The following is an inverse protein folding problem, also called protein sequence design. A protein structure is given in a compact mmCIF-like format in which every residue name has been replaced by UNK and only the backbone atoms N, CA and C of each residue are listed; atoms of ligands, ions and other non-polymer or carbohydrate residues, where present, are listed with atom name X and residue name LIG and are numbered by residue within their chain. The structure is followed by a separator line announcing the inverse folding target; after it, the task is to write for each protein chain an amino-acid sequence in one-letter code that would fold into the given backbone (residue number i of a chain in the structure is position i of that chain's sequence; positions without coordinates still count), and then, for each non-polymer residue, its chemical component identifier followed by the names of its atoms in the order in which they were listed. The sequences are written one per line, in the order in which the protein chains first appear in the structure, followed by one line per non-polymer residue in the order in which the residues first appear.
data_IF_958749103034
#
_entry.id   IF_958749103034
#
_cell.length_a   1.000
_cell.length_b   1.000
_cell.length_c   1.000
_cell.angle_alpha   90.00
_cell.angle_beta   90.00
_cell.angle_gamma   90.00
#
_symmetry.space_group_name_H-M   'P 1'
#
loop_
_entity.id
_entity.type
_entity.pdbx_description
1 polymer ?
#
# COMPACT_ATOMS: atom_id res chain seq x y z
N UNK A 1 0.89 -11.78 11.85
CA UNK A 1 -0.79 -12.25 12.00
C UNK A 1 -1.43 -11.09 11.50
N UNK A 2 -1.49 -9.92 11.75
CA UNK A 2 -2.44 -8.99 11.35
C UNK A 2 -2.95 -8.51 9.88
N UNK A 3 -1.64 -8.77 8.96
CA UNK A 3 -1.45 -8.83 7.87
C UNK A 3 -2.49 -9.97 7.31
N UNK A 4 -2.67 -10.70 7.93
CA UNK A 4 -3.17 -12.28 7.27
C UNK A 4 -4.95 -11.85 7.72
N UNK A 5 -5.11 -10.98 8.60
CA UNK A 5 -6.45 -11.36 9.18
C UNK A 5 -7.04 -9.63 8.05
N UNK A 6 -6.11 -8.83 8.05
CA UNK A 6 -6.91 -7.86 6.98
C UNK A 6 -7.15 -8.66 5.79
N UNK A 7 -6.11 -9.38 4.98
CA UNK A 7 -5.91 -10.20 3.73
C UNK A 7 -7.67 -10.71 3.79
N UNK A 8 -7.36 -11.66 4.91
CA UNK A 8 -8.74 -12.48 4.69
C UNK A 8 -10.55 -11.90 4.91
N UNK A 9 -10.12 -10.15 4.84
CA UNK A 9 -11.33 -9.48 4.81
C UNK A 9 -11.99 -9.70 3.24
N UNK A 10 -13.37 -10.43 3.43
CA UNK A 10 -14.10 -10.41 1.53
C UNK A 10 -14.48 -8.82 0.99
N UNK A 11 -14.70 -8.20 2.46
CA UNK A 11 -14.79 -6.64 1.25
C UNK A 11 -14.03 -6.10 1.21
N UNK A 12 -14.14 -5.56 -0.23
CA UNK A 12 -12.64 -4.81 -0.28
C UNK A 12 -12.34 -3.47 0.10
N UNK A 13 -13.62 -3.11 0.00
CA UNK A 13 -13.50 -1.17 1.02
C UNK A 13 -13.25 -1.66 2.32
N UNK A 14 -13.74 -2.59 3.33
CA UNK A 14 -13.56 -2.77 4.59
C UNK A 14 -11.79 -3.21 4.81
N UNK A 15 -11.10 -4.22 4.16
CA UNK A 15 -9.92 -4.44 3.90
C UNK A 15 -9.04 -3.40 3.51
N UNK A 16 -9.31 -2.25 2.48
CA UNK A 16 -8.57 -1.14 2.43
C UNK A 16 -9.01 0.13 3.63
N UNK A 17 -9.96 -0.31 4.44
CA UNK A 17 -9.99 0.73 5.35
C UNK A 17 -9.00 0.67 6.85
N UNK A 18 -9.11 -0.97 7.24
CA UNK A 18 -7.98 -1.31 7.82
C UNK A 18 -6.70 -1.13 7.38
N UNK A 19 -6.26 -1.44 6.49
CA UNK A 19 -5.04 -1.25 6.08
C UNK A 19 -4.70 0.30 6.34
N UNK A 20 -5.44 1.26 6.09
CA UNK A 20 -5.68 2.67 5.85
C UNK A 20 -5.27 3.00 7.76
N UNK A 21 -6.51 2.58 8.51
CA UNK A 21 -6.13 2.41 9.66
C UNK A 21 -4.53 2.02 10.34
N UNK A 22 -4.19 1.16 10.29
CA UNK A 22 -2.96 0.12 10.65
C UNK A 22 -1.71 1.24 9.98
N UNK A 23 -1.98 1.89 8.64
CA UNK A 23 -0.66 2.90 8.08
C UNK A 23 -0.57 4.03 9.03
N UNK A 24 -2.15 4.66 9.77
CA UNK A 24 -2.27 5.59 10.35
C UNK A 24 -1.46 5.65 11.81
N UNK A 25 -2.14 4.51 12.34
CA UNK A 25 -1.89 4.53 13.79
C UNK A 25 -0.99 3.60 14.14
N UNK A 26 -0.14 2.51 13.47
CA UNK A 26 0.41 1.62 14.06
C UNK A 26 1.86 1.20 13.11
N UNK A 27 3.15 1.05 13.39
CA UNK A 27 4.73 1.13 12.61
C UNK A 27 4.11 0.18 11.28
N UNK A 28 4.84 0.73 10.63
CA UNK A 28 4.55 0.81 8.76
C UNK A 28 5.17 -0.75 8.58
N UNK A 29 4.34 -1.41 7.75
CA UNK A 29 4.53 -2.76 7.75
C UNK A 29 4.09 -2.89 6.37
N UNK A 30 5.67 -3.28 5.54
CA UNK A 30 5.63 -3.60 4.08
C UNK A 30 4.38 -4.10 3.41
N UNK A 31 3.77 -5.68 4.36
CA UNK A 31 2.68 -6.67 3.96
C UNK A 31 1.31 -5.30 3.83
N UNK A 32 1.15 -4.84 4.74
CA UNK A 32 0.01 -4.63 4.81
C UNK A 32 -0.42 -3.20 3.64
N UNK A 33 0.82 -2.31 3.53
CA UNK A 33 0.80 -1.40 2.46
C UNK A 33 0.52 -2.03 1.01
N UNK A 34 1.33 -3.47 1.06
CA UNK A 34 1.12 -4.12 -0.29
C UNK A 34 -0.87 -4.65 -0.46
N UNK A 35 -1.12 -4.98 0.73
CA UNK A 35 -2.50 -5.32 0.83
C UNK A 35 -3.82 -4.49 0.02
N UNK A 36 -3.20 -3.06 0.47
CA UNK A 36 -3.86 -1.85 0.25
C UNK A 36 -3.54 -1.29 -1.02
N UNK A 37 -2.48 -1.94 -1.60
CA UNK A 37 -1.86 -1.51 -3.17
C UNK A 37 -2.98 -2.45 -3.65
N UNK A 38 -2.85 -3.53 -3.15
CA UNK A 38 -3.18 -4.49 -4.09
C UNK A 38 -4.93 -5.20 -4.29
N UNK A 39 -5.67 -4.21 -3.04
CA UNK A 39 -7.00 -4.12 -3.24
C UNK A 39 -6.88 -2.88 -3.86
N UNK A 40 -6.87 -1.86 -3.72
CA UNK A 40 -7.00 -0.40 -4.85
C UNK A 40 -6.89 -1.01 -6.02
N UNK A 41 -5.48 -1.99 -6.45
CA UNK A 41 -5.45 -2.17 -7.74
C UNK A 41 -6.47 -2.91 -8.95
N UNK A 42 -6.76 -4.05 -7.69
CA UNK A 42 -7.77 -4.55 -8.29
C UNK A 42 -9.15 -4.42 -8.37
N UNK A 43 -9.61 -2.99 -7.80
CA UNK A 43 -10.88 -2.70 -7.69
C UNK A 43 -10.51 -1.22 -8.45
N UNK A 44 -10.00 -0.46 -9.03
CA UNK A 44 -9.39 0.41 -9.82
C UNK A 44 -9.71 1.75 -9.35
N UNK A 45 -8.97 1.45 -7.65
CA UNK A 45 -9.32 2.65 -6.79
C UNK A 45 -8.12 3.74 -7.02
N UNK A 46 -7.86 4.52 -8.46
CA UNK A 46 -6.73 5.66 -8.39
C UNK A 46 -6.45 6.04 -7.38
N UNK A 47 -7.11 6.66 -6.75
CA UNK A 47 -6.69 7.71 -5.49
C UNK A 47 -6.08 7.01 -4.32
N UNK A 48 -6.68 6.02 -3.67
CA UNK A 48 -6.18 5.26 -2.63
C UNK A 48 -4.71 4.62 -2.94
N UNK A 49 -4.63 3.98 -4.54
CA UNK A 49 -3.50 2.88 -5.12
C UNK A 49 -2.37 4.45 -4.98
N UNK A 50 -2.50 5.37 -5.78
CA UNK A 50 -1.40 6.28 -5.49
C UNK A 50 -1.31 6.74 -4.00
N UNK A 51 -1.84 6.85 -2.94
CA UNK A 51 -1.53 7.22 -1.79
C UNK A 51 -0.55 5.60 -0.92
N UNK A 52 -1.11 4.70 -1.33
CA UNK A 52 -0.34 3.36 -0.40
C UNK A 52 0.75 3.09 -1.39
N UNK A 53 0.76 3.88 -2.72
CA UNK A 53 2.52 3.67 -3.40
C UNK A 53 3.68 4.47 -2.61
N UNK A 54 2.91 5.58 -2.71
CA UNK A 54 3.49 6.99 -1.78
C UNK A 54 3.98 6.36 -0.86
N UNK A 55 3.43 6.04 0.29
CA UNK A 55 3.79 4.96 1.78
C UNK A 55 4.01 4.24 1.43
N UNK A 56 4.43 3.23 0.62
CA UNK A 56 5.75 2.34 0.08
C UNK A 56 6.59 2.73 -0.39
N UNK A 57 6.44 3.95 -1.08
CA UNK A 57 7.62 4.15 -1.56
C UNK A 57 8.34 4.76 -0.15
N UNK A 58 8.09 5.68 0.63
CA UNK A 58 8.88 6.15 1.59
C UNK A 58 9.05 5.32 2.99
N UNK A 59 8.43 4.01 2.78
CA UNK A 59 8.80 2.54 3.45
C UNK A 59 9.96 2.49 3.06
N UNK A 60 10.64 1.88 1.74
CA UNK A 60 11.41 1.64 1.27
C UNK A 60 12.37 2.62 1.34
N UNK A 61 12.42 3.61 1.27
CA UNK A 61 13.49 5.01 1.52
C UNK A 61 14.20 4.64 3.22
N UNK A 62 12.96 4.82 3.97
CA UNK A 62 13.19 4.99 5.14
C UNK A 62 14.48 3.67 5.58
N UNK A 63 13.99 2.53 5.04
CA UNK A 63 14.45 1.39 5.09
C UNK A 63 15.92 0.83 4.64
N UNK A 64 16.52 1.97 3.67
CA UNK A 64 17.48 2.22 2.93
C UNK A 64 17.59 1.32 1.47
N UNK A 65 16.57 0.75 1.28
CA UNK A 65 16.09 -0.01 0.03
C UNK A 65 15.52 1.44 -1.02
N UNK A 66 16.79 1.43 -1.82
CA UNK A 66 16.83 2.41 -2.81
C UNK A 66 15.92 1.80 -4.59
N UNK A 67 16.56 0.39 -4.56
CA UNK A 67 16.15 -0.11 -5.68
C UNK A 67 14.81 -0.79 -5.41
N UNK A 68 13.91 -0.72 -4.28
CA UNK A 68 12.71 -1.26 -4.10
C UNK A 68 11.86 -0.08 -4.39
N UNK A 69 12.18 1.18 -3.41
CA UNK A 69 11.67 2.61 -4.02
C UNK A 69 12.30 2.95 -5.35
N UNK A 70 13.23 2.76 -6.09
CA UNK A 70 12.95 3.07 -7.25
C UNK A 70 11.65 2.52 -8.15
N UNK A 71 11.23 1.13 -8.32
CA UNK A 71 10.44 0.91 -8.64
C UNK A 71 9.34 1.05 -8.31
N UNK A 72 8.65 1.62 -7.17
CA UNK A 72 7.60 2.29 -7.03
C UNK A 72 7.67 3.24 -6.88
N UNK A 73 8.63 4.00 -7.25
CA UNK A 73 8.68 5.77 -8.18
C UNK A 73 8.28 5.61 -9.25
N UNK A 74 8.62 4.24 -10.20
CA UNK A 74 8.30 4.35 -11.76
C UNK A 74 6.55 3.78 -12.11
N UNK A 75 6.02 3.01 -10.76
CA UNK A 75 4.71 2.74 -10.98
C UNK A 75 3.97 3.87 -10.51
N UNK A 76 4.38 4.99 -9.98
CA UNK A 76 3.63 6.26 -9.44
C UNK A 76 3.60 7.03 -10.41
N UNK A 77 4.73 7.02 -11.62
CA UNK A 77 5.05 7.53 -12.56
C UNK A 77 3.48 7.54 -13.58
N UNK A 78 3.85 5.99 -13.78
CA UNK A 78 2.49 5.25 -14.64
C UNK A 78 1.69 5.83 -14.11
N UNK A 79 0.76 6.16 -13.10
CA UNK A 79 -0.12 6.84 -12.54
C UNK A 79 -0.80 7.92 -12.77
N UNK A 80 0.45 8.48 -13.16
CA UNK A 80 0.11 10.10 -13.15
C UNK A 80 -0.34 10.28 -14.91
N UNK A 81 0.36 9.44 -16.15
CA UNK A 81 -0.38 9.79 -16.98
C UNK A 81 -1.84 9.05 -16.90
#
# INVERSE_FOLDING_TARGET
MASREIAAMDDPLSRLIACGVWVRYLPADENILQIGIDTASANGWRRPLWAYLGKLQNYYLEKGDLAKAGIVAERLKLLKK
#
